data_IF_329999534543
#
_entry.id   IF_329999534543
#
_cell.length_a   1.000
_cell.length_b   1.000
_cell.length_c   1.000
_cell.angle_alpha   90.00
_cell.angle_beta   90.00
_cell.angle_gamma   90.00
#
_symmetry.space_group_name_H-M   'P 1'
#
loop_
_entity.id
_entity.type
_entity.pdbx_description
1 polymer ?
#
# COMPACT_ATOMS: atom_id res chain seq x y z
N UNK A 1 -37.81 26.14 -18.56
CA UNK A 1 -37.01 26.79 -18.76
C UNK A 1 -35.67 26.27 -19.87
N UNK A 2 -35.01 26.92 -20.02
CA UNK A 2 -34.32 27.01 -21.34
C UNK A 2 -32.67 26.19 -20.39
N UNK A 3 -32.31 24.61 -20.68
CA UNK A 3 -30.91 24.26 -20.32
C UNK A 3 -30.33 24.80 -21.45
N UNK A 4 -29.17 25.64 -21.13
CA UNK A 4 -28.22 26.18 -21.35
C UNK A 4 -27.02 24.96 -21.41
N UNK A 5 -27.17 23.93 -22.05
CA UNK A 5 -25.78 22.85 -22.42
C UNK A 5 -24.79 23.29 -23.19
N UNK A 6 -23.49 24.03 -22.40
CA UNK A 6 -22.49 24.25 -23.02
C UNK A 6 -22.16 23.10 -24.16
N UNK A 7 -22.40 22.86 -25.12
CA UNK A 7 -21.38 22.12 -26.22
C UNK A 7 -20.29 22.27 -26.46
N UNK A 8 -19.41 21.85 -26.07
CA UNK A 8 -17.69 21.77 -27.05
C UNK A 8 -17.53 22.22 -28.21
N UNK A 9 -17.08 23.00 -28.82
CA UNK A 9 -17.24 22.89 -30.17
C UNK A 9 -16.38 21.60 -30.47
N UNK A 10 -17.02 20.40 -31.38
CA UNK A 10 -16.69 19.59 -31.99
C UNK A 10 -15.34 19.97 -32.49
N UNK A 11 -14.15 19.07 -32.50
CA UNK A 11 -13.15 19.98 -32.98
C UNK A 11 -13.18 18.89 -34.54
N UNK A 12 -13.79 19.68 -35.63
CA UNK A 12 -13.48 19.86 -37.07
C UNK A 12 -11.52 19.72 -37.33
N UNK A 13 -11.82 18.07 -37.89
CA UNK A 13 -10.63 17.73 -37.96
C UNK A 13 -9.55 19.10 -38.73
N UNK A 14 -8.61 19.26 -38.12
CA UNK A 14 -7.63 20.46 -38.40
C UNK A 14 -6.78 20.04 -39.35
N UNK A 15 -6.86 20.35 -40.33
CA UNK A 15 -5.84 19.96 -41.34
C UNK A 15 -4.38 19.93 -40.92
N UNK A 16 -3.92 19.10 -39.82
CA UNK A 16 -2.23 19.31 -39.23
C UNK A 16 -1.60 19.23 -40.51
N UNK A 17 -1.75 18.72 -41.88
CA UNK A 17 -0.55 18.71 -42.61
C UNK A 17 -0.60 19.82 -43.16
N UNK A 18 -1.73 20.76 -43.67
CA UNK A 18 -1.22 22.00 -44.34
C UNK A 18 -0.26 23.20 -42.99
N UNK A 19 -1.27 23.22 -41.83
CA UNK A 19 0.07 23.82 -40.94
C UNK A 19 1.27 23.24 -40.87
N UNK A 20 1.60 21.78 -40.70
CA UNK A 20 3.00 21.86 -40.67
C UNK A 20 3.97 21.78 -41.78
N UNK A 21 3.45 22.04 -42.84
CA UNK A 21 4.03 22.00 -44.24
C UNK A 21 4.34 23.72 -44.36
N UNK A 22 3.16 24.67 -43.48
CA UNK A 22 3.38 26.37 -43.86
C UNK A 22 5.08 26.00 -42.51
N UNK A 23 4.58 25.66 -41.28
CA UNK A 23 5.73 25.91 -40.84
C UNK A 23 6.88 25.24 -41.04
N UNK A 24 7.47 24.04 -41.67
CA UNK A 24 8.48 23.66 -42.24
C UNK A 24 9.21 24.48 -43.07
N UNK A 25 8.06 25.31 -44.24
CA UNK A 25 8.82 25.96 -45.43
C UNK A 25 9.31 27.29 -44.34
N UNK A 26 8.94 27.78 -43.37
CA UNK A 26 8.91 29.12 -42.87
C UNK A 26 10.21 29.28 -42.11
N UNK A 27 10.56 27.71 -41.28
CA UNK A 27 11.43 27.59 -40.44
C UNK A 27 12.72 26.99 -41.34
N UNK A 28 12.35 26.48 -42.12
CA UNK A 28 13.43 25.62 -43.21
C UNK A 28 14.14 24.58 -42.75
N UNK A 29 12.87 24.04 -41.41
CA UNK A 29 13.54 22.63 -41.23
C UNK A 29 11.95 22.02 -40.53
N UNK A 30 12.27 20.45 -40.50
CA UNK A 30 10.91 20.12 -39.62
C UNK A 30 11.25 20.03 -38.15
N UNK A 31 9.83 20.46 -38.04
CA UNK A 31 9.71 20.80 -36.35
C UNK A 31 8.62 20.01 -36.04
N UNK A 32 8.96 19.14 -34.91
CA UNK A 32 7.92 18.51 -34.71
C UNK A 32 7.34 19.26 -33.05
N UNK A 33 6.14 20.20 -32.94
CA UNK A 33 5.86 20.62 -32.18
C UNK A 33 5.78 20.08 -30.95
N UNK A 34 5.42 18.33 -30.78
CA UNK A 34 5.04 17.96 -29.67
C UNK A 34 6.71 17.24 -28.76
N UNK A 35 7.79 18.02 -29.19
CA UNK A 35 8.75 18.07 -28.79
C UNK A 35 9.05 19.28 -28.31
N UNK A 36 8.70 20.32 -28.26
CA UNK A 36 8.82 22.05 -27.45
C UNK A 36 8.66 21.97 -26.33
N UNK A 37 7.44 21.28 -25.45
CA UNK A 37 7.35 21.20 -23.93
C UNK A 37 8.27 19.95 -23.50
N UNK A 38 8.80 19.07 -23.73
CA UNK A 38 9.65 18.34 -23.28
C UNK A 38 11.03 19.00 -23.17
N UNK A 39 11.29 19.73 -24.25
CA UNK A 39 12.51 19.88 -24.64
C UNK A 39 12.51 21.37 -23.51
N UNK A 40 12.04 22.29 -23.33
CA UNK A 40 11.82 23.01 -22.34
C UNK A 40 11.99 22.93 -21.07
N UNK A 41 11.43 21.65 -20.39
CA UNK A 41 10.92 20.59 -19.31
C UNK A 41 12.68 20.50 -19.04
N UNK A 42 13.43 20.03 -20.26
CA UNK A 42 14.84 19.57 -19.86
C UNK A 42 15.60 21.25 -19.90
N UNK A 43 15.51 21.72 -20.47
CA UNK A 43 16.03 23.21 -20.52
C UNK A 43 15.99 24.03 -18.95
N UNK A 44 14.60 24.41 -18.25
CA UNK A 44 14.25 24.73 -17.08
C UNK A 44 14.79 23.95 -15.78
N UNK A 45 15.09 22.33 -15.91
CA UNK A 45 15.68 21.30 -15.12
C UNK A 45 17.20 21.89 -15.39
N UNK A 46 18.15 21.70 -16.33
CA UNK A 46 19.28 22.09 -16.54
C UNK A 46 19.93 23.13 -16.13
N UNK A 47 19.42 24.00 -17.09
CA UNK A 47 20.12 25.54 -17.09
C UNK A 47 19.08 26.34 -15.78
N UNK A 48 18.18 26.55 -15.54
CA UNK A 48 18.30 27.22 -14.28
C UNK A 48 17.45 26.49 -13.12
N UNK A 49 17.41 25.24 -12.90
CA UNK A 49 17.43 24.70 -11.94
C UNK A 49 15.83 24.26 -11.22
N UNK A 50 14.81 24.97 -11.90
CA UNK A 50 13.57 24.89 -11.39
C UNK A 50 13.13 23.44 -10.49
N UNK A 51 12.36 24.04 -9.51
CA UNK A 51 11.79 22.76 -9.03
C UNK A 51 10.78 21.87 -9.65
N UNK A 52 10.41 21.11 -9.32
CA UNK A 52 9.56 19.98 -10.40
C UNK A 52 8.23 20.98 -10.05
N UNK A 53 7.68 20.68 -8.72
CA UNK A 53 6.07 21.80 -8.65
C UNK A 53 6.39 22.83 -9.50
N UNK A 54 7.45 23.89 -9.49
CA UNK A 54 6.96 25.11 -9.90
C UNK A 54 6.87 24.96 -11.61
N UNK A 55 7.71 23.74 -12.28
CA UNK A 55 7.93 23.80 -13.54
C UNK A 55 5.79 23.03 -14.13
N UNK A 56 5.77 22.09 -13.56
CA UNK A 56 3.92 21.94 -13.20
C UNK A 56 2.89 22.57 -13.39
N UNK A 57 3.10 23.50 -12.47
CA UNK A 57 2.30 24.73 -11.90
C UNK A 57 2.65 25.95 -13.74
N UNK A 58 4.03 25.97 -14.50
CA UNK A 58 4.27 26.60 -15.09
C UNK A 58 3.70 26.39 -16.39
N UNK A 59 3.68 24.68 -16.50
CA UNK A 59 2.89 24.23 -17.65
C UNK A 59 1.30 24.07 -17.36
N UNK A 60 0.99 24.44 -16.60
CA UNK A 60 -0.45 23.68 -16.05
C UNK A 60 -1.38 22.63 -16.24
N UNK A 61 -0.53 21.72 -15.23
CA UNK A 61 -0.52 20.20 -15.41
C UNK A 61 -0.81 20.45 -14.33
N UNK A 62 -2.36 20.15 -13.88
CA UNK A 62 -3.74 19.62 -12.68
C UNK A 62 -2.62 18.28 -11.36
N UNK A 63 -1.55 17.79 -12.01
CA UNK A 63 -1.07 16.63 -11.42
C UNK A 63 0.92 16.64 -11.68
N UNK A 64 1.76 16.49 -10.99
CA UNK A 64 3.12 15.81 -10.97
C UNK A 64 3.39 15.31 -11.98
N UNK A 65 2.46 13.74 -11.44
CA UNK A 65 2.60 12.53 -12.08
C UNK A 65 2.38 12.29 -13.68
N UNK A 66 1.44 13.56 -14.13
CA UNK A 66 1.61 13.60 -15.52
C UNK A 66 2.35 14.53 -16.08
N UNK A 67 3.62 15.34 -15.66
CA UNK A 67 4.17 15.81 -16.12
C UNK A 67 5.40 15.29 -16.01
N UNK A 68 5.78 14.08 -15.61
CA UNK A 68 7.09 13.30 -15.37
C UNK A 68 6.91 11.88 -16.14
N UNK A 69 5.61 11.43 -16.40
CA UNK A 69 5.12 10.15 -17.51
C UNK A 69 4.92 10.52 -18.72
N UNK A 70 4.86 11.94 -18.93
CA UNK A 70 4.39 12.23 -20.32
C UNK A 70 5.44 12.70 -20.95
N UNK A 71 6.10 13.64 -20.18
CA UNK A 71 6.65 14.39 -21.00
C UNK A 71 8.56 13.95 -20.59
N UNK A 72 8.77 13.47 -19.59
CA UNK A 72 10.09 12.40 -19.15
C UNK A 72 9.98 10.98 -19.61
N UNK A 73 9.65 10.45 -20.15
CA UNK A 73 10.00 9.25 -20.96
C UNK A 73 10.32 9.09 -21.92
N UNK A 74 11.52 10.33 -22.17
CA UNK A 74 12.27 9.96 -23.59
C UNK A 74 14.06 9.55 -23.06
N UNK A 75 14.80 9.05 -24.17
CA UNK A 75 15.88 8.48 -23.57
C UNK A 75 16.34 9.24 -22.63
N UNK A 76 16.72 10.73 -23.08
CA UNK A 76 17.76 11.34 -21.86
C UNK A 76 17.26 12.01 -20.83
N UNK A 77 16.18 11.96 -20.10
CA UNK A 77 15.33 11.44 -18.91
C UNK A 77 15.59 10.63 -18.01
N UNK A 78 15.45 9.32 -18.97
CA UNK A 78 16.02 8.05 -18.64
C UNK A 78 17.29 7.83 -18.44
N UNK A 79 18.39 8.17 -18.89
CA UNK A 79 19.81 8.19 -18.75
C UNK A 79 20.39 9.23 -17.69
N UNK A 80 19.74 10.13 -17.66
CA UNK A 80 19.40 10.98 -16.44
C UNK A 80 19.36 10.73 -15.03
N UNK A 81 17.88 9.80 -14.82
CA UNK A 81 17.64 8.96 -13.80
C UNK A 81 18.54 7.74 -13.70
N UNK A 82 19.10 7.26 -14.64
CA UNK A 82 20.13 5.86 -14.68
C UNK A 82 21.76 6.45 -14.06
N UNK A 83 21.75 7.68 -14.41
CA UNK A 83 23.31 8.13 -14.06
C UNK A 83 23.08 8.53 -12.90
N UNK A 84 21.82 9.60 -12.27
CA UNK A 84 21.79 9.32 -10.67
C UNK A 84 21.64 8.05 -9.85
N UNK A 85 20.81 7.31 -10.60
CA UNK A 85 20.37 6.30 -9.41
C UNK A 85 21.94 5.36 -9.38
N UNK A 86 23.07 5.63 -10.27
CA UNK A 86 24.28 5.31 -10.70
C UNK A 86 25.19 5.63 -8.93
N UNK A 87 25.16 7.25 -9.42
CA UNK A 87 25.69 7.88 -8.29
C UNK A 87 25.20 7.46 -6.90
N UNK A 88 23.88 7.34 -6.80
CA UNK A 88 23.04 6.95 -5.49
C UNK A 88 24.04 5.85 -4.66
N UNK A 89 23.97 4.39 -6.12
CA UNK A 89 24.27 3.04 -5.23
C UNK A 89 25.89 3.30 -5.61
N UNK A 90 26.24 3.74 -5.94
CA UNK A 90 28.15 3.96 -5.59
C UNK A 90 28.26 4.20 -3.99
N UNK A 91 27.55 5.86 -3.70
CA UNK A 91 27.50 6.06 -2.63
C UNK A 91 26.94 4.94 -1.49
N UNK A 92 26.09 4.33 -1.90
CA UNK A 92 25.47 3.24 -0.71
C UNK A 92 26.67 2.05 -1.16
N UNK A 93 27.35 1.53 -1.65
CA UNK A 93 28.61 0.94 -1.89
C UNK A 93 29.54 1.26 -1.16
N UNK A 94 29.88 2.68 -1.30
CA UNK A 94 30.95 3.30 -1.00
C UNK A 94 30.83 2.95 0.86
N UNK A 95 29.52 3.40 1.54
CA UNK A 95 29.08 3.20 2.87
C UNK A 95 29.49 1.87 3.15
N UNK A 96 29.07 0.85 2.65
CA UNK A 96 29.19 -0.40 2.57
C UNK A 96 30.79 -0.51 3.22
N UNK A 97 31.38 -0.04 2.27
CA UNK A 97 33.14 -0.70 2.11
C UNK A 97 33.60 -0.11 2.98
N UNK A 98 33.15 0.97 3.32
CA UNK A 98 34.06 2.31 4.97
C UNK A 98 33.44 1.73 6.19
N UNK A 99 32.20 0.37 6.30
CA UNK A 99 31.58 0.68 7.25
C UNK A 99 30.53 1.16 8.09
N UNK A 100 30.18 2.31 7.12
CA UNK A 100 29.55 3.19 7.93
C UNK A 100 28.18 3.36 7.40
N UNK A 101 27.77 1.94 6.49
CA UNK A 101 26.72 2.21 6.43
C UNK A 101 25.51 1.84 7.46
N UNK A 102 23.88 2.58 7.82
CA UNK A 102 23.32 1.93 9.20
C UNK A 102 22.26 1.07 8.53
N UNK A 103 22.10 0.48 7.43
CA UNK A 103 20.88 -0.30 7.21
C UNK A 103 21.46 -1.96 7.31
N UNK A 104 20.84 -2.57 7.44
CA UNK A 104 20.62 -4.18 7.65
C UNK A 104 20.26 -4.62 5.67
N UNK A 105 21.41 -5.45 5.44
CA UNK A 105 21.53 -6.20 4.58
C UNK A 105 20.45 -7.02 4.60
N UNK A 106 19.71 -7.69 3.76
CA UNK A 106 18.27 -8.84 3.67
C UNK A 106 19.02 -9.78 3.14
N UNK A 107 19.41 -11.18 3.77
CA UNK A 107 20.10 -11.78 2.85
C UNK A 107 19.16 -12.64 1.06
N UNK A 108 19.96 -12.81 0.28
CA UNK A 108 19.32 -12.56 -1.18
C UNK A 108 18.44 -14.20 -1.30
N UNK A 109 18.74 -15.07 -0.18
CA UNK A 109 18.65 -16.26 -0.45
C UNK A 109 18.52 -17.29 0.59
N UNK A 110 17.40 -17.13 1.86
CA UNK A 110 17.49 -18.00 2.69
C UNK A 110 17.11 -19.46 2.20
N UNK A 111 17.86 -20.62 2.71
CA UNK A 111 17.43 -22.02 2.63
C UNK A 111 16.24 -22.54 3.43
N UNK A 112 15.17 -22.32 3.21
CA UNK A 112 14.10 -22.18 4.24
C UNK A 112 13.49 -23.71 3.72
N UNK A 113 13.20 -24.74 4.80
CA UNK A 113 13.17 -26.11 4.25
C UNK A 113 11.47 -25.89 3.93
N UNK A 114 10.73 -26.74 3.00
CA UNK A 114 9.72 -26.63 2.24
C UNK A 114 8.02 -26.71 3.13
N UNK A 115 8.53 -27.04 4.67
CA UNK A 115 7.40 -26.94 5.37
C UNK A 115 6.97 -25.30 6.21
N UNK A 116 8.68 -24.84 5.96
CA UNK A 116 8.81 -23.07 6.61
C UNK A 116 7.70 -22.28 5.62
N UNK A 117 7.36 -23.29 4.06
CA UNK A 117 6.93 -22.31 3.37
C UNK A 117 5.46 -22.50 3.10
N UNK A 118 5.32 -23.63 3.80
CA UNK A 118 3.35 -23.72 3.64
C UNK A 118 2.99 -23.06 4.95
N UNK A 119 1.97 -21.39 4.78
CA UNK A 119 1.53 -20.94 5.40
C UNK A 119 -0.67 -21.63 5.30
N UNK A 120 -0.77 -21.80 6.60
CA UNK A 120 -2.05 -21.84 6.61
C UNK A 120 -3.07 -21.17 6.56
N UNK A 121 -4.25 -20.72 5.76
CA UNK A 121 -5.00 -19.82 5.49
C UNK A 121 -6.65 -20.27 6.24
N UNK A 122 -6.92 -19.73 7.11
CA UNK A 122 -8.31 -20.24 7.82
C UNK A 122 -9.11 -19.22 7.18
N UNK A 123 -10.31 -19.56 6.98
CA UNK A 123 -11.34 -19.02 5.94
C UNK A 123 -12.60 -18.87 7.03
N UNK A 124 -13.82 -17.87 6.34
CA UNK A 124 -14.47 -17.91 6.54
C UNK A 124 -15.09 -19.03 6.29
N UNK A 125 -17.05 -19.32 6.94
CA UNK A 125 -17.73 -20.82 6.03
C UNK A 125 -17.53 -21.27 4.93
N UNK A 126 -17.49 -20.60 4.47
CA UNK A 126 -17.76 -20.37 2.51
C UNK A 126 -16.22 -21.03 1.77
N UNK A 127 -14.77 -20.55 2.66
CA UNK A 127 -13.67 -20.73 2.08
C UNK A 127 -13.44 -19.61 1.36
N UNK A 128 -14.00 -18.77 1.19
CA UNK A 128 -13.95 -17.52 -0.01
C UNK A 128 -13.05 -16.53 0.52
N UNK A 129 -12.68 -16.16 1.94
CA UNK A 129 -12.12 -14.91 2.43
C UNK A 129 -11.46 -15.56 3.73
N UNK A 130 -9.87 -15.48 3.50
CA UNK A 130 -9.36 -15.14 4.34
C UNK A 130 -9.11 -14.71 6.00
N UNK A 131 -9.67 -15.42 7.08
CA UNK A 131 -10.07 -14.80 7.98
C UNK A 131 -8.32 -14.46 9.20
N UNK A 132 -7.65 -15.69 8.89
CA UNK A 132 -5.60 -15.49 9.41
C UNK A 132 -5.12 -15.95 8.61
N UNK A 133 -3.56 -15.63 8.20
CA UNK A 133 -2.70 -16.57 8.13
C UNK A 133 -1.79 -16.78 9.10
N UNK A 134 -1.76 -18.37 9.15
CA UNK A 134 -0.86 -18.29 10.03
C UNK A 134 0.54 -19.43 9.40
N UNK A 135 1.79 -19.01 10.18
CA UNK A 135 3.05 -19.87 9.79
C UNK A 135 3.45 -21.41 10.37
N UNK A 136 2.68 -21.27 11.73
CA UNK A 136 2.99 -22.34 12.16
C UNK A 136 1.84 -22.88 13.35
N UNK A 137 1.22 -23.84 13.11
CA UNK A 137 -0.22 -23.88 13.76
C UNK A 137 -0.20 -24.50 15.15
N UNK A 138 1.17 -25.61 14.85
CA UNK A 138 1.53 -26.75 16.09
C UNK A 138 2.22 -26.17 17.01
N UNK A 139 2.57 -24.67 16.81
CA UNK A 139 3.56 -23.74 17.29
C UNK A 139 3.03 -22.13 17.86
N UNK A 140 1.62 -22.18 18.54
CA UNK A 140 1.19 -20.90 18.82
C UNK A 140 2.32 -20.40 20.10
N UNK A 141 2.46 -19.00 20.21
CA UNK A 141 3.46 -18.61 21.12
C UNK A 141 2.16 -17.44 21.49
N UNK A 142 1.05 -17.49 21.59
CA UNK A 142 0.33 -15.96 22.46
C UNK A 142 0.39 -16.67 23.79
N UNK A 143 0.23 -15.92 25.15
CA UNK A 143 0.42 -15.70 26.11
C UNK A 143 -0.53 -16.72 26.81
N UNK A 144 -0.75 -17.55 27.48
CA UNK A 144 -1.52 -17.84 28.68
C UNK A 144 -1.56 -16.72 29.60
N UNK A 145 -3.03 -16.57 29.89
CA UNK A 145 -3.48 -15.69 30.94
C UNK A 145 -2.64 -15.89 32.49
N UNK A 146 -1.92 -16.81 32.59
CA UNK A 146 -0.72 -17.05 33.69
C UNK A 146 0.56 -16.73 33.38
N UNK A 147 0.36 -16.17 32.34
CA UNK A 147 2.04 -15.64 31.92
C UNK A 147 3.11 -16.98 31.03
N UNK A 148 2.24 -18.30 31.55
CA UNK A 148 2.94 -19.31 30.72
C UNK A 148 2.52 -19.60 28.92
N UNK A 149 3.89 -20.08 28.47
CA UNK A 149 4.05 -20.18 27.03
C UNK A 149 3.35 -21.60 26.53
N UNK A 150 2.48 -21.54 25.49
CA UNK A 150 1.63 -23.20 25.15
C UNK A 150 2.60 -24.13 24.96
N UNK A 151 2.49 -25.06 24.96
CA UNK A 151 3.21 -26.47 25.24
C UNK A 151 2.67 -26.78 23.91
N UNK A 152 4.38 -27.35 23.36
CA UNK A 152 4.06 -27.83 21.44
C UNK A 152 2.86 -28.90 21.45
N UNK A 153 2.17 -28.43 20.69
CA UNK A 153 0.88 -29.94 20.34
C UNK A 153 0.88 -30.32 19.28
N UNK A 154 0.46 -31.55 19.27
CA UNK A 154 0.58 -32.09 18.14
C UNK A 154 -1.03 -32.10 17.51
N UNK A 155 -1.97 -31.39 18.52
CA UNK A 155 -2.94 -30.91 17.42
C UNK A 155 -2.41 -29.36 16.80
N UNK A 156 -3.54 -29.07 15.65
CA UNK A 156 -2.90 -27.61 15.29
C UNK A 156 -3.85 -26.42 15.93
N UNK A 157 -3.89 -25.02 16.49
CA UNK A 157 -3.82 -24.44 17.15
C UNK A 157 -5.25 -24.11 16.12
N UNK A 158 -6.43 -23.71 17.09
CA UNK A 158 -8.04 -23.25 16.39
C UNK A 158 -8.02 -21.78 17.36
N UNK A 159 -7.53 -21.16 18.00
CA UNK A 159 -7.70 -20.25 18.68
C UNK A 159 -7.67 -18.61 17.91
N UNK A 160 -8.65 -18.49 16.90
CA UNK A 160 -8.53 -17.55 16.32
C UNK A 160 -8.55 -15.75 17.24
N UNK A 161 -9.41 -16.12 17.95
CA UNK A 161 -9.50 -14.96 19.06
C UNK A 161 -7.75 -14.54 19.76
N UNK A 162 -7.13 -15.40 19.63
CA UNK A 162 -5.00 -15.35 19.64
C UNK A 162 -4.83 -15.24 18.67
N UNK A 163 -4.97 -14.98 17.30
CA UNK A 163 -3.85 -14.57 16.23
C UNK A 163 -3.26 -13.21 16.37
N UNK A 164 -4.00 -12.29 16.60
CA UNK A 164 -3.42 -10.78 16.31
C UNK A 164 -2.37 -10.66 17.51
N UNK A 165 -1.85 -11.61 18.51
CA UNK A 165 -0.98 -11.72 19.92
C UNK A 165 0.09 -12.68 19.70
N UNK A 166 -0.29 -13.59 18.42
CA UNK A 166 0.54 -14.56 18.21
C UNK A 166 1.78 -14.22 17.11
N UNK A 167 3.11 -14.95 17.23
CA UNK A 167 3.79 -14.21 16.72
C UNK A 167 3.76 -15.03 15.19
N UNK A 168 3.30 -16.19 15.20
CA UNK A 168 3.16 -17.28 14.28
C UNK A 168 1.95 -16.36 12.77
N UNK A 169 1.45 -15.11 13.15
CA UNK A 169 0.16 -14.82 12.76
C UNK A 169 0.86 -13.38 11.79
N UNK A 170 0.47 -13.42 10.70
CA UNK A 170 0.25 -12.55 9.60
C UNK A 170 -0.77 -11.87 9.04
N UNK A 171 -0.90 -10.20 9.52
CA UNK A 171 -2.24 -9.69 8.46
C UNK A 171 -1.90 -8.84 7.34
N UNK A 172 -2.61 -9.44 6.17
CA UNK A 172 -2.27 -8.82 4.91
C UNK A 172 -4.16 -7.93 4.69
N UNK A 173 -3.99 -7.04 3.40
CA UNK A 173 -4.76 -6.80 3.34
C UNK A 173 -6.31 -7.24 3.48
N UNK A 174 -6.12 -8.56 2.58
CA UNK A 174 -7.77 -9.55 2.57
C UNK A 174 -8.02 -9.96 4.05
N UNK A 175 -7.00 -9.74 5.28
CA UNK A 175 -7.82 -10.22 6.83
C UNK A 175 -8.26 -8.72 7.53
N UNK A 176 -8.01 -7.13 6.99
CA UNK A 176 -7.99 -5.91 7.43
C UNK A 176 -9.57 -6.17 7.94
N UNK A 177 -10.18 -6.25 6.90
CA UNK A 177 -12.24 -6.31 6.77
C UNK A 177 -12.38 -7.37 8.13
N UNK A 178 -11.99 -8.03 8.76
CA UNK A 178 -11.94 -9.29 9.98
C UNK A 178 -11.53 -8.59 11.23
N UNK A 179 -10.39 -7.80 10.77
CA UNK A 179 -9.74 -7.31 11.69
C UNK A 179 -10.64 -6.06 12.91
N UNK A 180 -11.32 -5.19 11.59
CA UNK A 180 -11.82 -3.93 11.85
C UNK A 180 -12.83 -4.01 12.61
N UNK A 181 -13.92 -5.49 11.79
CA UNK A 181 -15.01 -6.15 11.85
C UNK A 181 -15.22 -6.68 13.34
N UNK A 182 -14.20 -7.12 13.96
CA UNK A 182 -13.54 -7.73 15.74
C UNK A 182 -13.44 -6.74 16.60
N UNK A 183 -12.84 -5.94 16.05
CA UNK A 183 -12.12 -4.73 17.05
C UNK A 183 -13.50 -3.30 17.25
N UNK A 184 -14.69 -3.35 15.69
CA UNK A 184 -15.91 -2.53 16.47
C UNK A 184 -16.57 -3.64 17.31
N UNK A 185 -16.60 -4.63 16.92
CA UNK A 185 -17.67 -5.24 18.41
C UNK A 185 -16.98 -5.87 19.64
N UNK A 186 -15.52 -5.77 19.89
CA UNK A 186 -14.72 -5.31 20.83
C UNK A 186 -14.92 -4.16 21.50
N UNK A 187 -14.89 -3.05 21.06
CA UNK A 187 -15.21 -1.61 21.46
C UNK A 187 -16.50 -1.36 21.63
N UNK A 188 -17.28 -2.36 21.07
CA UNK A 188 -18.94 -2.15 21.55
C UNK A 188 -19.04 -2.92 23.00
N UNK A 189 -18.15 -3.91 22.87
CA UNK A 189 -18.61 -4.83 23.99
C UNK A 189 -17.91 -4.16 25.27
N UNK A 190 -16.88 -3.62 25.43
CA UNK A 190 -15.97 -2.55 25.98
C UNK A 190 -17.14 -2.05 26.53
N UNK A 191 -17.70 -0.55 25.70
CA UNK A 191 -18.73 -0.04 26.21
C UNK A 191 -20.04 -0.34 27.11
N UNK A 192 -20.37 -1.63 26.85
CA UNK A 192 -21.69 -2.36 27.35
C UNK A 192 -21.24 -3.44 28.86
N UNK A 193 -20.22 -3.47 28.90
CA UNK A 193 -19.49 -4.46 29.95
C UNK A 193 -19.46 -3.26 31.29
N UNK A 194 -19.23 -4.15 32.49
CA UNK A 194 -17.94 -3.28 33.72
C UNK A 194 -16.76 -3.86 32.58
N UNK A 195 -15.94 -2.69 33.13
CA UNK A 195 -14.23 -2.71 32.84
C UNK A 195 -13.26 -3.65 33.38
N UNK A 196 -13.72 -4.09 34.35
CA UNK A 196 -13.16 -5.32 34.99
C UNK A 196 -13.27 -6.68 34.29
N UNK A 197 -14.82 -6.77 34.22
CA UNK A 197 -14.83 -7.97 33.08
C UNK A 197 -14.35 -7.90 32.14
N UNK A 198 -14.31 -7.05 31.23
CA UNK A 198 -13.88 -6.77 30.09
C UNK A 198 -12.71 -6.81 30.11
N UNK A 199 -11.91 -6.34 30.92
CA UNK A 199 -10.13 -6.17 30.79
C UNK A 199 -9.47 -8.08 31.13
N UNK A 200 -10.04 -8.39 31.96
CA UNK A 200 -9.96 -10.12 32.02
C UNK A 200 -10.45 -11.10 30.88
N UNK A 201 -11.26 -10.44 29.91
CA UNK A 201 -11.37 -11.86 28.84
C UNK A 201 -11.00 -11.14 27.46
N UNK A 202 -10.58 -9.98 27.30
CA UNK A 202 -10.82 -8.71 26.21
C UNK A 202 -9.69 -7.74 25.89
N UNK A 203 -9.06 -7.37 26.84
CA UNK A 203 -8.15 -6.55 26.79
C UNK A 203 -6.88 -6.76 25.79
N UNK A 204 -6.48 -7.87 26.12
CA UNK A 204 -5.08 -8.38 25.32
C UNK A 204 -6.05 -8.02 23.36
N UNK A 205 -6.63 -9.04 23.21
CA UNK A 205 -7.37 -9.06 22.29
C UNK A 205 -7.88 -7.11 21.56
N UNK A 206 -8.42 -6.66 21.95
CA UNK A 206 -8.97 -5.05 21.75
C UNK A 206 -7.69 -4.55 21.40
N UNK A 207 -6.48 -4.37 22.12
CA UNK A 207 -5.52 -3.34 22.56
C UNK A 207 -4.61 -4.44 20.53
N UNK A 208 -4.49 -5.42 20.47
CA UNK A 208 -3.72 -6.00 19.89
C UNK A 208 -4.68 -5.56 18.18
N UNK A 209 -5.66 -5.56 18.46
CA UNK A 209 -6.75 -5.20 17.11
C UNK A 209 -6.45 -3.19 16.67
N UNK A 210 -6.14 -2.75 18.00
CA UNK A 210 -6.23 -1.15 17.76
C UNK A 210 -5.13 -1.03 17.06
N UNK A 211 -3.64 -1.62 17.68
CA UNK A 211 -2.66 -1.66 17.38
C UNK A 211 -2.54 -1.85 15.55
N UNK A 212 -2.98 -3.03 15.00
CA UNK A 212 -2.87 -2.96 14.02
C UNK A 212 -3.60 -2.38 12.84
N UNK A 213 -4.65 -1.27 13.70
CA UNK A 213 -5.50 -0.12 12.76
C UNK A 213 -4.82 0.42 12.77
N UNK A 214 -4.72 0.85 13.89
CA UNK A 214 -3.59 2.26 13.86
C UNK A 214 -2.38 2.49 13.35
N UNK A 215 -1.75 1.10 12.98
CA UNK A 215 -0.78 1.50 12.15
C UNK A 215 -0.65 0.96 11.17
N UNK A 216 -1.82 0.39 10.53
CA UNK A 216 -1.69 0.33 9.08
C UNK A 216 -1.39 1.02 7.92
N UNK A 217 -0.45 0.94 7.04
CA UNK A 217 -0.29 1.26 6.03
C UNK A 217 -1.06 2.51 5.36
N UNK A 218 -2.07 1.72 4.47
CA UNK A 218 -3.21 1.87 4.21
C UNK A 218 -4.30 1.83 4.40
N UNK A 219 -4.29 3.59 4.98
CA UNK A 219 -5.60 3.78 5.95
C UNK A 219 -7.12 3.53 5.04
N UNK A 220 -6.45 3.46 3.98
CA UNK A 220 -8.38 3.63 3.00
C UNK A 220 -8.68 2.12 2.45
N UNK A 221 -7.95 0.92 3.79
CA UNK A 221 -8.17 -0.33 3.76
C UNK A 221 -9.08 -0.37 4.77
N UNK A 222 -9.08 0.37 5.40
CA UNK A 222 -9.27 0.95 7.30
C UNK A 222 -10.79 1.03 7.39
N UNK A 223 -10.83 2.29 6.43
CA UNK A 223 -12.37 3.14 5.96
C UNK A 223 -13.16 2.46 5.30
N UNK A 224 -12.52 1.60 4.07
CA UNK A 224 -13.46 0.68 3.59
C UNK A 224 -14.25 -0.59 4.45
N UNK A 225 -13.57 -1.10 5.07
CA UNK A 225 -13.84 -1.99 6.09
C UNK A 225 -14.43 -1.54 7.18
N UNK A 226 -14.71 -0.41 7.41
CA UNK A 226 -15.82 0.16 8.63
C UNK A 226 -17.15 0.71 7.88
N UNK A 227 -16.62 1.34 6.60
CA UNK A 227 -17.85 1.77 5.96
C UNK A 227 -18.74 0.29 5.53
N UNK A 228 -18.17 -0.76 5.46
CA UNK A 228 -18.76 -2.04 4.97
C UNK A 228 -19.06 -2.31 6.01
N UNK A 229 -18.82 -1.98 7.12
CA UNK A 229 -19.56 -2.73 8.76
C UNK A 229 -20.76 -2.03 8.99
N UNK A 230 -20.70 -0.48 8.82
CA UNK A 230 -22.22 0.22 9.02
C UNK A 230 -23.08 -0.21 8.26
N UNK A 231 -22.88 -0.87 6.54
CA UNK A 231 -23.31 -0.70 5.32
C UNK A 231 -24.42 -2.15 5.69
N UNK A 232 -22.82 -3.27 6.23
CA UNK A 232 -23.81 -4.65 5.39
C UNK A 232 -23.79 -5.77 7.39
N UNK A 233 -23.50 -5.05 7.99
CA UNK A 233 -23.13 -5.53 9.25
C UNK A 233 -21.98 -6.35 10.03
N UNK A 234 -21.87 -7.44 11.07
CA UNK A 234 -20.61 -7.58 11.37
C UNK A 234 -20.54 -8.86 10.57
N UNK A 235 -18.99 -9.41 9.71
CA UNK A 235 -18.43 -10.09 9.33
C UNK A 235 -18.10 -11.65 9.90
N UNK A 236 -17.83 -11.36 11.51
CA UNK A 236 -17.46 -12.38 11.87
C UNK A 236 -18.45 -12.92 13.41
N UNK A 237 -18.94 -14.09 13.51
CA UNK A 237 -19.94 -14.41 14.45
C UNK A 237 -19.50 -13.92 15.80
N UNK A 238 -20.38 -13.38 16.71
CA UNK A 238 -19.72 -12.93 17.82
C UNK A 238 -19.40 -13.83 18.91
N UNK A 239 -19.52 -15.23 18.78
CA UNK A 239 -18.21 -16.06 19.43
C UNK A 239 -17.47 -16.72 18.49
N UNK A 240 -15.88 -16.28 17.91
CA UNK A 240 -15.35 -17.47 17.32
C UNK A 240 -14.32 -18.10 17.85
N UNK A 241 -14.69 -18.64 19.43
CA UNK A 241 -14.19 -19.64 19.79
C UNK A 241 -14.73 -20.35 20.99
N UNK A 242 -15.77 -21.64 20.79
CA UNK A 242 -15.70 -22.10 21.58
C UNK A 242 -16.26 -23.71 21.39
N UNK A 243 -14.95 -24.68 21.37
CA UNK A 243 -15.05 -25.81 21.40
C UNK A 243 -13.48 -26.40 21.51
N UNK A 244 -13.73 -26.54 22.92
CA UNK A 244 -12.00 -27.44 23.89
C UNK A 244 -11.82 -28.00 22.70
#
# INVERSE_FOLDING_TARGET
>A
GLKFVAHYPCRKGVNRSSSSKFIEKSIGYKLDLRRLRPTRLYLNEKEKKLPLLLQVALFGHSTSAITDEVYKDNSHFQQLRNDKLAMELDSIFDSIRDGSFKGKLVPLKQRTCIKKKIINIYTNHNGESPLAICNNPYYPTWHLSDGGQIPRSNKPCKQFNKCLTCQQSSVTSDNIPFVVDRFLYLDQKRRSMRSDQFDCMYREEYEAAKEVIESWPYQEDIQEAELRNAVDGYLLPPIISESN
#
